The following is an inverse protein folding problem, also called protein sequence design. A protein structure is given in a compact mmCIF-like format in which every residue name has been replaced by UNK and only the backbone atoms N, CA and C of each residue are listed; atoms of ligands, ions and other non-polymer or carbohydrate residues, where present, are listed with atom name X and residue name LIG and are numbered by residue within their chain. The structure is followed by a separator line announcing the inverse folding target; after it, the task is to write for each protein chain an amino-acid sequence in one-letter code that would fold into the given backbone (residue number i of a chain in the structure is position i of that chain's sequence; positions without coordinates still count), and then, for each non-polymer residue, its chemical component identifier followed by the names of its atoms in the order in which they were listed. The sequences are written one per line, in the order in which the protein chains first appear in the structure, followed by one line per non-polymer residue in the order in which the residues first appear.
data_IF_366537639987
#
_entry.id   IF_366537639987
#
_cell.length_a   1.000
_cell.length_b   1.000
_cell.length_c   1.000
_cell.angle_alpha   90.00
_cell.angle_beta   90.00
_cell.angle_gamma   90.00
#
_symmetry.space_group_name_H-M   'P 1'
#
loop_
_entity.id
_entity.type
_entity.pdbx_description
1 polymer ?
#
# COMPACT_ATOMS: atom_id res chain seq x y z
N UNK A 1 -13.92 16.05 8.55
CA UNK A 1 -14.26 14.57 7.66
C UNK A 1 -12.68 13.96 8.11
N UNK A 2 -12.15 14.33 7.88
CA UNK A 2 -11.00 13.35 8.43
C UNK A 2 -10.42 13.57 9.77
N UNK A 3 -11.05 14.53 10.18
CA UNK A 3 -10.76 14.48 12.23
C UNK A 3 -11.72 13.60 12.65
N UNK A 4 -13.12 13.02 12.02
CA UNK A 4 -13.84 12.17 12.10
C UNK A 4 -13.11 10.22 12.35
N UNK A 5 -12.57 11.03 10.57
CA UNK A 5 -12.42 9.49 10.88
C UNK A 5 -10.69 8.81 11.69
N UNK A 6 -9.99 9.85 12.06
CA UNK A 6 -8.81 9.66 13.05
C UNK A 6 -9.65 9.39 14.30
N UNK A 7 -10.44 10.42 14.67
CA UNK A 7 -11.23 9.75 16.04
C UNK A 7 -11.60 8.29 16.47
N UNK A 8 -12.06 7.73 15.23
CA UNK A 8 -12.40 6.40 15.60
C UNK A 8 -11.33 6.04 15.16
N UNK A 9 -10.60 6.03 14.79
CA UNK A 9 -9.47 5.05 14.58
C UNK A 9 -8.68 4.95 15.83
N UNK A 10 -8.19 6.09 16.06
CA UNK A 10 -7.58 6.04 17.58
C UNK A 10 -8.57 4.95 18.32
N UNK A 11 -9.90 5.31 18.80
CA UNK A 11 -10.77 4.70 19.84
C UNK A 11 -10.56 3.19 19.20
N UNK A 12 -11.21 2.66 17.93
CA UNK A 12 -11.27 1.04 17.42
C UNK A 12 -9.57 1.09 17.66
N UNK A 13 -8.09 1.17 17.56
CA UNK A 13 -6.86 0.91 17.97
C UNK A 13 -6.68 0.37 19.00
N UNK A 14 -7.11 1.80 20.15
CA UNK A 14 -7.15 1.03 21.73
C UNK A 14 -7.45 0.31 22.43
N UNK A 15 -8.99 0.14 21.59
CA UNK A 15 -10.05 -1.06 21.99
C UNK A 15 -9.33 -2.18 22.10
N UNK A 16 -8.82 -2.44 20.46
CA UNK A 16 -7.81 -3.79 19.75
C UNK A 16 -6.65 -3.87 20.83
N UNK A 17 -5.72 -3.06 21.49
CA UNK A 17 -4.54 -2.95 22.17
C UNK A 17 -5.18 -3.31 23.63
N UNK A 18 -6.23 -2.75 23.89
CA UNK A 18 -6.47 -3.02 25.50
C UNK A 18 -7.34 -4.82 25.74
N UNK A 19 -7.05 -5.49 24.49
CA UNK A 19 -7.73 -7.01 24.11
C UNK A 19 -6.17 -7.49 24.18
N UNK A 20 -5.14 -6.89 23.80
CA UNK A 20 -3.73 -7.58 23.72
C UNK A 20 -3.24 -8.40 25.20
N UNK A 21 -2.65 -9.83 24.98
CA UNK A 21 -2.28 -10.62 25.95
C UNK A 21 -0.97 -9.90 26.69
N UNK A 22 -1.61 -9.93 28.23
CA UNK A 22 -0.50 -9.16 29.78
C UNK A 22 0.67 -9.34 29.11
N UNK A 23 1.36 -10.11 28.19
CA UNK A 23 2.70 -10.01 28.01
C UNK A 23 3.22 -8.91 26.52
N UNK A 24 2.00 -8.52 26.18
CA UNK A 24 2.31 -7.56 24.84
C UNK A 24 2.08 -5.83 25.25
N UNK A 25 3.00 -5.51 25.82
CA UNK A 25 3.12 -3.98 26.17
C UNK A 25 2.97 -3.02 24.78
N UNK A 26 2.23 -2.55 24.59
CA UNK A 26 1.36 -1.42 23.54
C UNK A 26 1.44 0.10 23.59
N UNK A 27 1.49 0.30 22.81
CA UNK A 27 1.79 2.02 23.18
C UNK A 27 1.48 2.51 21.32
N UNK A 28 0.54 3.35 21.34
CA UNK A 28 0.02 4.07 20.27
C UNK A 28 0.75 5.38 20.24
N UNK A 29 1.44 6.02 18.99
CA UNK A 29 1.67 7.23 18.75
C UNK A 29 2.01 7.64 17.56
N UNK A 30 0.82 8.92 18.00
CA UNK A 30 -0.25 10.24 16.82
C UNK A 30 1.18 11.02 16.58
N UNK A 31 1.69 11.29 15.42
CA UNK A 31 2.25 12.65 15.02
C UNK A 31 1.83 13.47 14.17
N UNK A 32 1.04 14.64 14.85
CA UNK A 32 0.69 15.70 14.30
C UNK A 32 1.55 16.57 13.32
N UNK A 33 1.91 16.61 11.79
CA UNK A 33 2.61 17.40 10.91
C UNK A 33 2.34 18.33 11.27
N UNK A 34 2.18 19.61 11.65
CA UNK A 34 1.46 20.84 11.44
C UNK A 34 0.27 20.80 10.78
N UNK A 35 -0.81 19.68 11.18
CA UNK A 35 -2.20 19.96 10.32
C UNK A 35 -2.68 21.04 10.65
N UNK A 36 -3.22 22.00 9.64
CA UNK A 36 -4.28 23.05 9.21
C UNK A 36 -5.17 22.72 9.93
N UNK A 37 -5.99 21.46 10.22
CA UNK A 37 -7.76 21.14 10.34
C UNK A 37 -7.72 20.86 11.86
N UNK A 38 -8.68 20.24 12.35
CA UNK A 38 -8.88 20.17 13.39
C UNK A 38 -7.74 18.18 13.69
N UNK A 39 -7.30 17.98 13.10
CA UNK A 39 -6.55 16.87 13.75
C UNK A 39 -6.36 16.90 15.01
N UNK A 40 -5.15 18.23 15.62
CA UNK A 40 -3.98 17.64 16.54
C UNK A 40 -5.24 18.36 17.77
N UNK A 41 -6.31 19.06 17.20
CA UNK A 41 -7.74 19.04 18.78
C UNK A 41 -7.89 17.63 18.87
N UNK A 42 -8.45 16.52 17.83
CA UNK A 42 -9.17 15.29 17.99
C UNK A 42 -7.94 14.83 19.09
N UNK A 43 -6.75 14.47 18.69
CA UNK A 43 -5.83 13.49 19.14
C UNK A 43 -5.70 13.82 20.56
N UNK A 44 -5.61 15.48 21.05
CA UNK A 44 -5.66 15.95 22.41
C UNK A 44 -6.71 15.68 23.47
N UNK A 45 -7.86 15.66 22.67
CA UNK A 45 -9.52 15.41 23.29
C UNK A 45 -9.50 13.72 23.12
N UNK A 46 -8.84 12.58 22.82
CA UNK A 46 -9.11 11.33 22.89
C UNK A 46 -8.49 11.36 23.99
N UNK A 47 -9.17 10.15 25.24
CA UNK A 47 -8.95 9.56 26.43
C UNK A 47 -8.53 8.33 26.51
N UNK A 48 -8.28 8.13 25.20
CA UNK A 48 -7.16 6.11 25.11
C UNK A 48 -6.04 6.47 26.28
N UNK A 49 -5.99 5.53 26.81
CA UNK A 49 -4.67 5.51 28.22
C UNK A 49 -4.01 4.97 26.86
N UNK A 50 -3.44 4.48 25.84
CA UNK A 50 -2.22 3.95 24.57
C UNK A 50 -2.01 5.31 23.80
N UNK A 51 -2.39 6.43 23.80
CA UNK A 51 -2.38 7.33 23.04
C UNK A 51 -1.14 8.22 23.72
N UNK A 52 -0.02 8.36 22.66
CA UNK A 52 0.73 9.78 22.69
C UNK A 52 0.37 10.19 21.74
N UNK A 53 0.59 12.07 22.19
CA UNK A 53 0.26 13.05 20.81
C UNK A 53 1.97 13.60 20.28
N UNK A 54 2.64 13.53 19.39
CA UNK A 54 3.69 14.32 19.22
C UNK A 54 3.00 15.09 18.04
N UNK A 55 3.31 16.47 17.92
CA UNK A 55 3.25 18.21 17.46
C UNK A 55 4.58 18.19 16.99
N UNK A 56 4.98 18.36 15.52
CA UNK A 56 6.12 18.95 14.94
C UNK A 56 5.39 20.05 14.25
N UNK A 57 5.74 20.86 15.13
CA UNK A 57 5.69 22.74 14.87
C UNK A 57 6.83 23.14 13.41
N UNK A 58 6.12 24.30 12.84
CA UNK A 58 7.13 24.79 11.74
C UNK A 58 7.97 23.73 10.80
N UNK A 59 7.68 22.68 10.88
CA UNK A 59 8.71 21.45 10.14
C UNK A 59 8.24 22.02 8.88
N UNK A 60 9.07 22.25 7.57
CA UNK A 60 9.00 22.13 5.95
C UNK A 60 8.28 20.43 6.13
N UNK A 61 7.44 20.16 5.56
CA UNK A 61 6.52 19.01 5.24
C UNK A 61 7.50 17.97 4.59
N UNK A 62 8.51 17.32 5.62
CA UNK A 62 9.49 16.40 4.88
C UNK A 62 9.11 15.29 4.74
N UNK A 63 8.10 15.30 4.28
CA UNK A 63 7.33 13.94 3.96
C UNK A 63 7.35 13.00 5.09
N UNK A 64 6.68 11.19 4.97
CA UNK A 64 6.23 10.73 5.92
C UNK A 64 7.19 10.60 6.62
N UNK A 65 8.46 9.89 5.76
CA UNK A 65 9.63 9.17 6.46
C UNK A 65 10.20 10.21 7.75
N UNK A 66 9.89 11.32 7.69
CA UNK A 66 10.62 12.52 8.58
C UNK A 66 9.66 12.20 9.74
N UNK A 67 8.31 12.19 9.40
CA UNK A 67 7.50 11.62 10.54
C UNK A 67 7.36 10.74 11.64
N UNK A 68 7.72 9.50 10.76
CA UNK A 68 8.47 8.14 11.00
C UNK A 68 9.63 8.25 11.88
N UNK A 69 10.68 9.03 11.47
CA UNK A 69 12.17 9.34 12.10
C UNK A 69 11.56 9.89 13.60
N UNK A 70 10.76 10.88 13.71
CA UNK A 70 10.05 11.42 14.74
C UNK A 70 10.01 10.86 15.90
N UNK A 71 8.74 9.87 15.66
CA UNK A 71 8.52 8.74 16.36
C UNK A 71 9.41 8.07 17.09
N UNK A 72 10.07 7.54 15.50
CA UNK A 72 11.62 6.27 16.22
C UNK A 72 12.70 7.21 17.23
N UNK A 73 12.37 8.49 16.90
CA UNK A 73 13.33 8.88 17.96
C UNK A 73 13.04 9.39 19.51
N UNK A 74 12.03 9.49 19.27
CA UNK A 74 11.09 9.34 20.77
C UNK A 74 11.19 8.86 21.34
N UNK A 75 10.26 7.44 21.25
CA UNK A 75 10.30 6.11 21.53
C UNK A 75 11.87 5.46 22.04
N UNK A 76 12.85 5.87 21.48
CA UNK A 76 14.12 5.65 21.82
C UNK A 76 14.59 6.66 23.11
N UNK A 77 14.31 7.80 22.90
CA UNK A 77 14.33 8.51 24.19
C UNK A 77 14.10 8.50 25.51
N UNK A 78 12.12 8.16 25.05
CA UNK A 78 11.41 8.44 26.60
C UNK A 78 10.78 6.73 26.42
N UNK A 79 9.78 6.13 25.80
CA UNK A 79 9.18 4.37 26.06
C UNK A 79 10.38 3.23 26.06
N UNK A 80 11.41 3.49 25.49
CA UNK A 80 12.31 2.13 24.84
C UNK A 80 13.82 2.50 25.64
N UNK A 81 13.74 3.37 26.74
CA UNK A 81 14.80 3.06 27.26
C UNK A 81 15.49 2.34 27.83
N UNK A 82 14.75 1.08 28.42
CA UNK A 82 15.00 0.07 29.26
C UNK A 82 14.53 -1.28 28.30
N UNK A 83 14.13 -0.93 27.34
CA UNK A 83 14.08 -2.19 26.47
C UNK A 83 14.92 -2.66 25.54
N UNK A 84 14.72 -4.17 25.35
CA UNK A 84 15.44 -4.66 24.06
C UNK A 84 15.36 -4.43 22.74
N UNK A 85 15.68 -3.80 21.81
CA UNK A 85 15.38 -3.40 20.94
C UNK A 85 15.24 -4.42 19.71
N UNK A 86 15.60 -5.55 20.00
CA UNK A 86 15.27 -6.58 18.82
C UNK A 86 14.17 -7.26 19.11
N UNK A 87 13.32 -7.14 20.55
CA UNK A 87 12.32 -7.53 21.27
C UNK A 87 11.01 -6.42 20.97
N UNK A 88 11.35 -4.99 20.49
CA UNK A 88 10.14 -4.23 20.52
C UNK A 88 10.19 -4.21 18.62
N UNK A 89 9.00 -3.72 19.06
CA UNK A 89 8.53 -4.05 17.44
C UNK A 89 7.93 -2.60 16.98
N UNK A 90 8.38 -1.76 16.44
CA UNK A 90 7.40 -0.88 15.46
C UNK A 90 6.55 -0.96 14.53
N UNK A 91 5.32 -0.66 14.70
CA UNK A 91 4.29 -0.47 13.64
C UNK A 91 3.50 0.31 12.78
N UNK A 92 3.72 0.76 11.36
CA UNK A 92 3.37 1.75 11.14
C UNK A 92 1.96 1.35 10.51
N UNK A 93 1.34 2.09 10.92
CA UNK A 93 -0.50 2.38 10.73
C UNK A 93 -0.56 3.48 9.79
N UNK A 94 -1.31 3.73 9.08
CA UNK A 94 -2.09 4.85 8.56
C UNK A 94 -3.29 5.35 9.43
N UNK A 95 -3.30 6.91 9.09
CA UNK A 95 -4.25 7.40 9.69
C UNK A 95 -5.69 6.74 9.78
N UNK A 96 -5.93 6.31 8.84
CA UNK A 96 -7.46 5.34 8.35
C UNK A 96 -7.47 3.72 8.79
N UNK A 97 -6.35 3.70 9.51
CA UNK A 97 -5.51 1.90 9.36
C UNK A 97 -6.73 1.84 10.81
N UNK A 98 -7.05 -0.28 10.40
CA UNK A 98 -7.70 -0.51 11.86
C UNK A 98 -7.21 -2.37 11.24
N UNK A 99 -6.87 -2.34 12.25
CA UNK A 99 -5.92 -4.09 12.94
C UNK A 99 -7.03 -4.82 14.27
N UNK A 100 -6.78 -6.00 14.06
CA UNK A 100 -8.13 -6.23 15.25
C UNK A 100 -6.73 -6.91 16.38
N UNK A 101 -7.24 -7.15 17.24
CA UNK A 101 -6.39 -7.35 18.53
C UNK A 101 -5.57 -9.07 18.07
N UNK A 102 -6.26 -10.18 17.34
CA UNK A 102 -5.59 -11.32 17.24
C UNK A 102 -4.94 -11.05 16.34
N UNK A 103 -4.82 -9.95 14.97
CA UNK A 103 -3.87 -10.09 13.86
C UNK A 103 -2.67 -9.00 14.08
N UNK A 104 -3.06 -8.13 15.58
CA UNK A 104 -1.68 -7.87 16.34
C UNK A 104 -1.00 -8.55 17.15
N UNK A 105 -1.19 -9.14 17.74
CA UNK A 105 -0.86 -10.96 18.46
C UNK A 105 -0.32 -11.64 17.49
N UNK A 106 -0.78 -11.83 16.32
CA UNK A 106 0.04 -13.04 15.70
C UNK A 106 1.08 -11.91 15.17
N UNK A 107 1.02 -11.02 14.57
CA UNK A 107 2.40 -10.18 14.60
C UNK A 107 3.62 -10.42 15.42
N UNK A 108 3.41 -9.82 16.40
CA UNK A 108 3.79 -10.17 17.65
C UNK A 108 4.65 -11.56 18.08
N UNK A 109 3.49 -12.08 17.48
CA UNK A 109 4.20 -13.96 17.18
C UNK A 109 5.01 -14.01 16.44
N UNK A 110 5.05 -13.91 15.30
CA UNK A 110 5.94 -13.73 14.43
C UNK A 110 7.04 -13.25 14.60
N UNK A 111 7.26 -12.10 14.69
CA UNK A 111 8.73 -11.36 15.52
C UNK A 111 9.56 -12.09 16.54
N UNK A 112 8.39 -12.89 17.59
CA UNK A 112 9.45 -14.06 18.37
C UNK A 112 9.77 -15.61 17.66
N UNK A 113 9.15 -15.74 16.70
CA UNK A 113 8.93 -16.97 16.27
C UNK A 113 10.52 -17.02 15.31
N UNK A 114 10.81 -15.83 14.73
CA UNK A 114 11.83 -15.81 13.93
C UNK A 114 12.94 -14.50 13.86
N UNK A 115 13.77 -14.97 14.74
CA UNK A 115 14.94 -13.56 15.31
C UNK A 115 15.50 -13.12 14.06
N UNK A 116 15.42 -14.11 12.93
CA UNK A 116 16.17 -12.63 11.51
C UNK A 116 14.79 -12.19 10.73
N UNK A 117 13.75 -12.06 10.90
CA UNK A 117 12.25 -11.69 10.73
C UNK A 117 12.97 -10.14 11.33
N UNK A 118 13.26 -9.17 10.37
CA UNK A 118 13.29 -7.80 11.06
C UNK A 118 12.14 -7.06 9.91
N UNK A 119 11.76 -7.29 9.30
CA UNK A 119 9.91 -6.51 8.92
C UNK A 119 9.04 -7.64 8.36
N UNK A 120 8.21 -7.28 8.41
CA UNK A 120 6.40 -7.99 8.32
C UNK A 120 5.78 -6.74 7.78
N UNK A 121 5.47 -6.86 6.49
CA UNK A 121 4.61 -6.36 5.67
C UNK A 121 2.93 -7.51 5.74
N UNK A 122 1.93 -6.47 6.20
CA UNK A 122 0.75 -7.43 6.54
C UNK A 122 -0.18 -6.99 5.00
N UNK A 123 -0.93 -8.05 4.70
CA UNK A 123 -2.23 -7.60 3.27
C UNK A 123 -2.66 -6.55 3.89
N UNK A 124 -2.83 -5.62 2.93
CA UNK A 124 -3.89 -4.17 2.93
C UNK A 124 -5.32 -4.70 2.25
N UNK A 125 -6.26 -4.32 2.72
CA UNK A 125 -7.60 -4.46 2.25
C UNK A 125 -8.59 -3.40 2.44
N UNK A 126 -9.49 -2.98 1.90
CA UNK A 126 -10.82 -1.72 1.59
C UNK A 126 -11.76 -1.74 2.38
N UNK A 127 -11.84 -1.12 3.16
CA UNK A 127 -13.42 -1.85 4.12
C UNK A 127 -14.33 -1.29 3.91
N UNK A 128 -14.39 0.40 2.88
CA UNK A 128 -15.50 0.91 2.85
C UNK A 128 -15.51 0.96 0.88
N UNK A 129 -16.29 0.12 0.44
CA UNK A 129 -16.97 0.17 -1.26
C UNK A 129 -17.80 0.25 -1.92
N UNK A 130 -18.12 1.34 -1.49
CA UNK A 130 -19.75 1.97 -1.86
C UNK A 130 -19.64 2.41 -3.31
N UNK A 131 -18.70 2.36 -4.01
CA UNK A 131 -18.84 2.46 -5.48
C UNK A 131 -17.57 1.61 -6.21
N UNK A 132 -17.55 1.59 -7.80
CA UNK A 132 -16.87 1.10 -8.70
C UNK A 132 -15.34 1.33 -8.28
N UNK A 133 -15.21 2.74 -7.89
CA UNK A 133 -13.38 2.72 -8.11
C UNK A 133 -13.07 2.00 -6.73
N UNK A 134 -13.75 1.89 -5.32
CA UNK A 134 -13.13 1.38 -4.41
C UNK A 134 -13.28 0.01 -4.46
N UNK A 135 -13.91 -0.43 -4.97
CA UNK A 135 -13.86 -1.94 -5.18
C UNK A 135 -12.72 -2.27 -5.84
N UNK A 136 -12.60 -1.62 -6.74
CA UNK A 136 -11.31 -1.81 -7.78
C UNK A 136 -9.96 -1.53 -7.40
N UNK A 137 -9.98 -0.57 -6.05
CA UNK A 137 -9.01 -0.39 -4.79
C UNK A 137 -8.65 -1.78 -4.02
N UNK A 138 -9.80 -2.28 -3.73
CA UNK A 138 -9.94 -3.55 -2.91
C UNK A 138 -9.15 -4.60 -4.10
N UNK A 139 -9.92 -4.98 -5.24
CA UNK A 139 -9.45 -6.06 -5.84
C UNK A 139 -7.71 -5.75 -6.72
N UNK A 140 -7.56 -4.75 -6.65
CA UNK A 140 -5.69 -4.36 -7.01
C UNK A 140 -4.82 -4.91 -5.65
N UNK A 141 -5.68 -4.82 -4.12
CA UNK A 141 -4.92 -4.80 -2.90
C UNK A 141 -4.39 -6.74 -2.68
N UNK A 142 -6.09 -6.72 -2.83
CA UNK A 142 -6.29 -8.12 -1.80
C UNK A 142 -6.17 -9.09 -3.57
N UNK A 143 -5.72 -8.57 -4.55
CA UNK A 143 -5.73 -9.45 -5.49
C UNK A 143 -4.19 -9.41 -5.90
N UNK A 144 -4.04 -8.32 -7.07
CA UNK A 144 -3.09 -8.15 -7.27
C UNK A 144 -1.62 -8.09 -6.80
N UNK A 145 -1.75 -6.99 -5.61
CA UNK A 145 -0.30 -7.03 -5.16
C UNK A 145 -0.10 -7.74 -3.98
N UNK A 146 -1.57 -8.28 -3.44
CA UNK A 146 -1.30 -9.42 -2.12
C UNK A 146 -0.28 -10.89 -3.15
N UNK A 147 -1.28 -10.97 -4.02
CA UNK A 147 -0.07 -12.11 -4.91
C UNK A 147 0.80 -12.24 -5.39
N UNK A 148 1.34 -11.12 -5.78
CA UNK A 148 2.43 -10.54 -6.32
C UNK A 148 3.55 -10.17 -5.15
N UNK A 149 3.32 -9.98 -4.01
CA UNK A 149 3.40 -9.92 -2.33
C UNK A 149 4.11 -11.47 -1.89
N UNK A 150 2.96 -12.43 -2.09
CA UNK A 150 2.83 -13.98 -1.70
C UNK A 150 4.20 -14.83 -2.87
N UNK A 151 4.59 -14.26 -3.87
CA UNK A 151 5.21 -14.26 -5.03
C UNK A 151 6.61 -14.10 -4.81
N UNK A 152 6.70 -13.08 -4.40
CA UNK A 152 8.06 -12.16 -3.53
C UNK A 152 8.23 -13.05 -2.17
N UNK A 153 7.17 -13.12 -1.59
CA UNK A 153 7.79 -14.38 -0.38
C UNK A 153 8.29 -15.72 -0.20
N UNK A 154 8.06 -16.38 -2.05
CA UNK A 154 8.40 -17.36 -1.91
C UNK A 154 9.55 -17.68 -2.72
N UNK A 155 9.84 -16.78 -3.20
CA UNK A 155 11.08 -17.00 -4.29
C UNK A 155 12.10 -15.59 -3.57
N UNK A 156 11.96 -15.06 -2.71
CA UNK A 156 13.00 -14.01 -1.84
C UNK A 156 12.53 -13.36 -1.23
N UNK A 157 12.33 -12.18 -0.64
CA UNK A 157 11.49 -11.48 0.44
C UNK A 157 10.28 -11.06 0.42
N UNK A 158 9.42 -10.26 0.94
CA UNK A 158 8.28 -9.12 0.75
C UNK A 158 8.69 -7.75 0.95
N UNK A 159 8.30 -7.24 0.44
CA UNK A 159 8.28 -5.66 0.46
C UNK A 159 7.49 -4.83 1.20
N UNK A 160 7.55 -3.41 1.78
CA UNK A 160 7.18 -2.90 2.96
C UNK A 160 5.74 -2.00 1.80
N UNK A 161 4.51 -1.39 2.01
CA UNK A 161 3.58 -0.96 1.23
C UNK A 161 3.40 -0.09 2.41
N UNK A 162 3.92 0.32 3.55
CA UNK A 162 3.13 1.71 4.06
C UNK A 162 2.59 1.59 5.10
N UNK A 163 1.38 0.53 4.55
CA UNK A 163 0.30 0.83 5.92
C UNK A 163 0.31 -0.86 6.43
N UNK A 164 0.23 -0.87 7.33
CA UNK A 164 0.46 -2.72 8.36
C UNK A 164 2.20 -3.07 7.76
N UNK A 165 2.93 -2.25 8.11
CA UNK A 165 4.62 -2.19 8.19
C UNK A 165 5.23 -2.39 9.49
N UNK A 166 5.28 -3.29 9.66
CA UNK A 166 6.03 -3.76 10.83
C UNK A 166 7.48 -4.07 10.88
N UNK A 167 8.45 -3.55 11.94
CA UNK A 167 9.55 -3.74 11.91
C UNK A 167 10.11 -4.06 13.24
N UNK A 168 11.59 -4.14 13.32
CA UNK A 168 12.14 -4.50 14.60
C UNK A 168 12.27 -2.87 15.13
N UNK A 169 12.71 -2.63 16.26
CA UNK A 169 13.15 -1.57 16.64
C UNK A 169 14.46 -1.28 16.59
N UNK A 170 15.64 -1.97 16.49
CA UNK A 170 16.85 -1.90 16.44
C UNK A 170 17.17 -1.58 14.64
N UNK A 171 16.03 -2.54 14.13
CA UNK A 171 16.25 -2.37 12.38
C UNK A 171 15.96 -0.96 12.17
N UNK A 172 14.74 -0.18 12.86
CA UNK A 172 14.37 1.11 12.51
C UNK A 172 15.20 2.15 12.87
N UNK A 173 16.11 2.03 14.38
CA UNK A 173 17.33 3.01 14.37
C UNK A 173 18.85 2.84 13.52
N UNK A 174 18.91 1.62 13.23
CA UNK A 174 19.93 1.79 11.92
C UNK A 174 19.37 1.91 10.63
N UNK A 175 17.99 1.51 10.04
CA UNK A 175 17.66 2.34 9.03
C UNK A 175 16.41 3.07 9.29
N UNK A 176 16.66 4.38 9.69
CA UNK A 176 15.65 5.50 9.41
C UNK A 176 15.09 5.66 7.96
N UNK A 177 13.89 5.76 7.72
CA UNK A 177 12.99 6.26 6.87
C UNK A 177 13.75 7.29 5.78
N UNK A 178 13.69 6.68 4.55
CA UNK A 178 14.43 7.97 3.97
C UNK A 178 13.79 9.13 3.09
N UNK A 179 14.20 9.50 2.60
CA UNK A 179 12.80 11.17 1.86
C UNK A 179 12.39 11.22 0.68
N UNK A 180 12.02 9.66 -0.05
CA UNK A 180 11.28 9.43 -1.49
C UNK A 180 9.89 8.45 -0.85
N UNK A 181 9.26 9.73 -2.18
CA UNK A 181 7.68 9.43 -1.98
C UNK A 181 7.28 8.10 -1.85
N UNK A 182 7.80 7.36 -1.98
CA UNK A 182 7.92 5.89 -1.36
C UNK A 182 8.40 4.99 -0.70
N UNK A 183 8.68 6.06 0.81
CA UNK A 183 9.56 5.71 1.92
C UNK A 183 9.58 4.43 2.46
N UNK A 184 8.78 3.69 2.21
CA UNK A 184 8.26 2.15 2.40
C UNK A 184 9.40 1.25 1.69
N UNK A 185 9.42 1.55 0.65
CA UNK A 185 10.31 0.73 -0.88
C UNK A 185 11.31 0.91 -0.24
N UNK A 186 11.98 2.17 -0.45
CA UNK A 186 12.99 2.60 0.04
C UNK A 186 13.43 2.06 0.96
N UNK A 187 12.77 2.04 2.59
CA UNK A 187 13.17 1.18 3.68
C UNK A 187 13.60 -0.26 3.34
N UNK A 188 12.63 -0.98 2.76
CA UNK A 188 12.79 -1.92 2.06
C UNK A 188 13.93 -2.44 1.62
N UNK A 189 14.87 -1.81 0.40
CA UNK A 189 15.79 -1.75 -0.50
C UNK A 189 16.82 -1.69 0.26
N UNK A 190 17.03 -0.67 1.33
CA UNK A 190 18.05 -0.29 2.37
C UNK A 190 18.54 -1.24 3.11
N UNK A 191 17.29 -2.08 3.88
CA UNK A 191 16.96 -3.42 4.76
C UNK A 191 17.98 -4.54 4.27
N UNK A 192 17.25 -4.83 2.53
CA UNK A 192 18.13 -5.55 2.13
C UNK A 192 19.35 -5.78 1.66
N UNK A 193 20.15 -4.72 1.30
CA UNK A 193 21.54 -4.05 1.61
C UNK A 193 22.14 -3.90 2.53
N UNK A 194 21.58 -4.07 3.82
CA UNK A 194 22.10 -4.42 5.04
C UNK A 194 22.54 -5.61 5.45
N UNK A 195 21.79 -6.31 4.62
CA UNK A 195 22.87 -8.05 4.93
C UNK A 195 21.64 -9.07 5.97
N UNK A 196 21.35 -10.07 6.31
CA UNK A 196 21.55 -10.44 7.84
C UNK A 196 20.33 -10.72 8.17
N UNK A 197 19.29 -9.89 7.64
CA UNK A 197 17.84 -9.96 8.37
C UNK A 197 17.49 -10.34 7.13
N UNK A 198 15.58 -10.66 7.73
CA UNK A 198 14.42 -11.37 6.77
C UNK A 198 13.65 -10.13 6.65
N UNK A 199 12.59 -9.95 5.43
CA UNK A 199 12.08 -9.09 5.25
C UNK A 199 10.75 -10.27 4.98
N UNK A 200 9.47 -9.93 5.32
CA UNK A 200 8.33 -11.14 4.78
C UNK A 200 6.87 -10.21 5.12
N UNK A 201 6.35 -10.88 3.89
CA UNK A 201 4.68 -10.57 3.76
C UNK A 201 3.58 -11.71 4.57
N UNK A 202 2.71 -11.37 4.98
CA UNK A 202 2.12 -12.07 5.74
C UNK A 202 0.83 -12.26 5.18
N UNK A 203 -0.16 -12.49 4.22
CA UNK A 203 -1.11 -12.88 3.42
C UNK A 203 -2.28 -13.23 4.27
N UNK A 204 -2.48 -13.32 5.59
CA UNK A 204 -3.46 -14.13 6.39
C UNK A 204 -3.63 -13.02 7.45
N UNK A 205 -2.61 -11.67 7.31
CA UNK A 205 -2.83 -10.68 8.39
C UNK A 205 -3.06 -9.38 7.54
N UNK A 206 -4.48 -8.99 8.18
CA UNK A 206 -4.76 -8.00 7.37
C UNK A 206 -5.41 -6.50 7.97
N UNK A 207 -4.45 -5.56 7.40
CA UNK A 207 -5.08 -4.32 7.46
C UNK A 207 -5.84 -3.59 6.88
N UNK A 208 -6.86 -2.91 7.72
CA UNK A 208 -7.90 -2.38 6.82
C UNK A 208 -7.85 -1.50 6.52
N UNK A 209 -8.18 -0.19 5.03
CA UNK A 209 -8.02 0.73 5.48
C UNK A 209 -9.32 1.65 4.60
N UNK A 210 -9.22 3.23 4.42
CA UNK A 210 -10.55 3.67 3.82
C UNK A 210 -9.52 3.85 2.40
N UNK A 211 -10.79 3.38 1.21
CA UNK A 211 -10.48 3.94 -0.69
C UNK A 211 -10.48 5.07 -0.09
N UNK A 212 -10.21 5.59 -1.45
CA UNK A 212 -10.02 7.31 -2.01
C UNK A 212 -11.49 7.25 -3.35
N UNK A 213 -12.28 7.37 -2.42
CA UNK A 213 -13.73 7.44 -3.16
C UNK A 213 -13.44 8.26 -4.45
N UNK A 214 -12.65 8.90 -4.80
CA UNK A 214 -13.01 10.36 -5.99
C UNK A 214 -11.66 10.28 -6.91
N UNK A 215 -11.71 10.34 -7.91
CA UNK A 215 -10.98 9.85 -9.12
C UNK A 215 -9.87 10.63 -9.17
N UNK A 216 -9.68 12.37 -8.97
CA UNK A 216 -8.64 12.99 -8.99
C UNK A 216 -7.69 13.17 -7.97
N UNK A 217 -8.23 12.62 -6.44
CA UNK A 217 -7.35 12.25 -5.36
C UNK A 217 -6.70 10.52 -5.73
N UNK A 218 -7.61 10.09 -5.97
CA UNK A 218 -6.86 8.15 -6.45
C UNK A 218 -6.03 8.81 -7.22
N UNK A 219 -5.88 9.49 -8.22
CA UNK A 219 -5.33 9.50 -9.51
C UNK A 219 -3.81 10.07 -8.86
N UNK A 220 -4.26 10.89 -8.13
CA UNK A 220 -3.10 12.23 -7.28
C UNK A 220 -1.96 11.05 -6.74
N UNK A 221 -2.28 10.16 -5.79
CA UNK A 221 -2.18 9.09 -5.05
C UNK A 221 -0.92 8.40 -6.14
N UNK A 222 -1.71 8.00 -7.11
CA UNK A 222 -0.89 6.42 -7.87
C UNK A 222 0.20 7.42 -8.51
N UNK A 223 -0.23 8.77 -9.06
CA UNK A 223 1.35 9.35 -9.35
C UNK A 223 2.46 9.82 -8.84
N UNK A 224 1.55 9.90 -7.02
CA UNK A 224 2.96 9.73 -6.21
C UNK A 224 4.07 8.45 -6.20
N UNK A 225 2.90 7.52 -6.10
CA UNK A 225 3.60 6.05 -6.31
C UNK A 225 4.43 6.01 -7.10
N UNK A 226 3.53 5.95 -8.02
CA UNK A 226 5.13 5.87 -9.45
C UNK A 226 6.12 6.80 -9.89
N UNK A 227 6.27 8.17 -8.90
CA UNK A 227 7.07 8.94 -9.19
C UNK A 227 7.57 8.17 -7.49
N UNK A 228 7.60 8.07 -6.80
CA UNK A 228 8.31 7.46 -6.00
C UNK A 228 9.22 6.43 -6.02
N UNK A 229 8.67 5.87 -6.90
CA UNK A 229 9.23 4.18 -7.27
C UNK A 229 10.67 4.58 -8.41
N UNK A 230 10.20 5.94 -9.04
CA UNK A 230 11.20 6.21 -10.46
C UNK A 230 12.35 7.39 -9.39
N UNK A 231 12.06 7.06 -8.50
CA UNK A 231 13.49 7.89 -7.49
C UNK A 231 13.74 6.82 -6.48
N UNK A 232 13.61 5.79 -6.90
CA UNK A 232 14.05 4.73 -6.09
C UNK A 232 14.77 3.57 -7.35
N UNK A 233 14.68 3.97 -8.52
CA UNK A 233 15.54 3.21 -9.48
C UNK A 233 17.07 3.30 -9.19
N UNK A 234 18.21 4.84 -8.73
CA UNK A 234 19.11 4.71 -8.17
C UNK A 234 19.55 3.76 -7.05
N UNK A 235 18.94 2.65 -6.69
CA UNK A 235 19.12 1.99 -5.64
C UNK A 235 19.68 0.75 -6.87
N UNK A 236 19.41 0.44 -7.85
CA UNK A 236 19.19 -0.74 -8.41
C UNK A 236 20.81 -1.20 -8.74
N UNK A 237 21.61 -0.09 -9.15
CA UNK A 237 23.17 -0.63 -9.02
C UNK A 237 23.93 -1.16 -7.93
N UNK A 238 23.33 -0.77 -6.57
CA UNK A 238 23.61 -1.15 -5.16
C UNK A 238 22.76 -2.64 -5.24
N UNK A 239 21.35 -2.98 -5.82
CA UNK A 239 21.06 -4.20 -5.68
C UNK A 239 21.63 -5.13 -6.09
N UNK A 240 22.40 -5.03 -7.53
CA UNK A 240 22.75 -6.00 -8.12
C UNK A 240 24.11 -6.02 -7.74
N UNK A 241 24.82 -5.53 -7.55
CA UNK A 241 26.11 -6.12 -6.64
C UNK A 241 26.15 -6.34 -5.57
N UNK A 242 25.07 -6.51 -4.73
CA UNK A 242 24.70 -6.59 -3.10
C UNK A 242 24.78 -8.52 -3.02
N UNK A 243 25.58 -9.28 -2.86
CA UNK A 243 25.75 -10.64 -2.21
C UNK A 243 24.69 -10.84 -1.60
N UNK A 244 23.66 -10.21 -0.40
CA UNK A 244 22.67 -10.33 0.25
C UNK A 244 21.50 -10.78 -0.59
N UNK A 245 21.01 -10.26 -2.42
CA UNK A 245 19.82 -10.55 -2.82
C UNK A 245 20.56 -11.44 -3.64
N UNK A 246 19.14 -12.30 -4.06
CA UNK A 246 19.46 -13.60 -5.13
C UNK A 246 18.67 -12.98 -6.13
N UNK A 247 18.56 -13.62 -7.16
CA UNK A 247 18.68 -13.21 -8.80
C UNK A 247 17.09 -13.15 -8.66
N UNK A 248 16.29 -13.88 -8.15
CA UNK A 248 14.30 -13.37 -8.49
C UNK A 248 14.06 -11.93 -7.48
N UNK A 249 14.93 -11.70 -6.60
CA UNK A 249 14.71 -10.35 -6.12
C UNK A 249 15.53 -9.31 -6.71
N UNK A 250 16.64 -9.29 -7.17
CA UNK A 250 17.03 -8.50 -8.53
C UNK A 250 16.15 -7.97 -9.50
N UNK A 251 15.78 -9.28 -10.24
CA UNK A 251 14.73 -9.40 -11.86
C UNK A 251 13.73 -8.15 -11.16
N UNK A 252 13.14 -9.24 -10.44
CA UNK A 252 11.93 -8.56 -9.91
C UNK A 252 11.45 -7.00 -9.18
N UNK A 253 12.63 -7.01 -8.45
CA UNK A 253 12.26 -5.28 -7.95
C UNK A 253 12.53 -4.60 -9.12
N UNK A 254 13.93 -5.08 -9.94
CA UNK A 254 14.15 -3.98 -10.96
C UNK A 254 13.08 -4.10 -12.35
N UNK A 255 12.28 -5.20 -12.44
CA UNK A 255 10.69 -4.93 -13.42
C UNK A 255 10.04 -3.66 -12.89
N UNK A 256 9.92 -4.17 -11.36
CA UNK A 256 8.74 -3.01 -10.83
C UNK A 256 9.07 -1.82 -10.61
N UNK A 257 10.47 -1.64 -10.05
CA UNK A 257 11.12 0.12 -10.11
C UNK A 257 11.14 0.39 -11.64
N UNK A 258 11.42 -0.06 -12.87
CA UNK A 258 11.52 0.32 -14.06
C UNK A 258 10.05 0.48 -14.55
N UNK A 259 9.12 0.14 -13.71
CA UNK A 259 7.52 -0.23 -14.20
C UNK A 259 6.85 1.26 -14.84
N UNK A 260 7.21 2.41 -14.04
CA UNK A 260 6.74 3.71 -14.62
C UNK A 260 7.18 4.07 -15.98
N UNK A 261 8.77 3.39 -16.18
CA UNK A 261 9.36 3.91 -17.59
C UNK A 261 8.71 3.20 -19.12
N UNK A 262 8.59 1.40 -18.30
CA UNK A 262 8.01 0.67 -19.20
C UNK A 262 6.46 1.41 -19.67
N UNK A 263 5.70 1.82 -18.35
CA UNK A 263 4.65 2.01 -18.10
C UNK A 263 3.58 2.98 -19.14
N UNK A 264 4.89 3.42 -19.92
CA UNK A 264 4.97 4.95 -20.75
C UNK A 264 5.30 4.19 -22.19
N UNK A 265 5.78 2.87 -22.22
CA UNK A 265 5.89 2.41 -23.83
C UNK A 265 4.77 1.69 -24.18
N UNK A 266 4.84 0.51 -23.23
CA UNK A 266 4.12 -0.75 -23.40
C UNK A 266 2.49 -0.52 -23.88
N UNK A 267 1.91 0.75 -23.30
CA UNK A 267 0.37 1.45 -23.52
C UNK A 267 0.43 2.00 -24.97
N UNK A 268 1.64 2.67 -25.58
CA UNK A 268 1.60 3.47 -26.37
C UNK A 268 1.71 2.15 -27.77
N UNK A 269 2.68 1.43 -27.30
CA UNK A 269 3.17 0.13 -28.79
C UNK A 269 1.72 -0.60 -28.52
N UNK A 270 1.47 -1.00 -27.51
CA UNK A 270 0.07 -1.65 -27.97
C UNK A 270 -1.00 -1.08 -28.47
N UNK A 271 -0.98 0.07 -28.08
CA UNK A 271 -2.21 0.48 -29.14
C UNK A 271 -1.95 0.61 -30.09
N UNK A 272 -0.47 1.27 -30.66
CA UNK A 272 -0.33 1.07 -32.01
C UNK A 272 -0.57 -0.65 -32.68
N UNK A 273 -0.08 -1.29 -32.02
CA UNK A 273 0.17 -2.44 -32.48
C UNK A 273 -1.46 -3.07 -32.96
N UNK A 274 -2.39 -2.49 -31.97
CA UNK A 274 -3.86 -3.13 -31.63
C UNK A 274 -4.42 -2.44 -33.32
N UNK A 275 -4.26 -1.28 -33.99
CA UNK A 275 -4.87 -0.45 -34.54
C UNK A 275 -4.35 -0.85 -35.71
N UNK A 276 -2.81 -1.28 -35.86
CA UNK A 276 -1.95 -1.94 -36.95
C UNK A 276 -3.21 -3.24 -37.70
N UNK A 277 -3.19 -4.10 -36.61
CA UNK A 277 -3.98 -5.38 -36.62
C UNK A 277 -5.39 -5.11 -37.10
N UNK A 278 -6.34 -4.12 -36.44
CA UNK A 278 -7.71 -3.73 -36.60
C UNK A 278 -7.72 -3.21 -38.52
N UNK A 279 -6.50 -2.28 -38.91
CA UNK A 279 -6.69 -2.05 -40.06
C UNK A 279 -6.42 -3.01 -41.14
N UNK A 280 -5.08 -4.01 -40.76
CA UNK A 280 -5.01 -4.88 -41.60
C UNK A 280 -6.26 -6.22 -41.79
N UNK A 281 -6.88 -6.32 -40.38
CA UNK A 281 -7.93 -7.12 -40.69
C UNK A 281 -8.76 -6.68 -41.57
N UNK A 282 -9.31 -4.89 -41.42
CA UNK A 282 -10.20 -4.51 -42.32
C UNK A 282 -9.79 -4.45 -44.26
N UNK A 283 -8.95 -4.46 -44.06
CA UNK A 283 -8.17 -3.98 -45.31
C UNK A 283 -8.13 -5.52 -46.21
N UNK A 284 -7.45 -6.06 -45.53
CA UNK A 284 -6.55 -7.94 -45.95
C UNK A 284 -7.19 -9.31 -45.33
N UNK A 285 -9.11 -8.81 -45.19
CA UNK A 285 -9.44 -10.21 -44.65
C UNK A 285 -8.69 -11.44 -44.94
N UNK A 286 -8.17 -11.57 -45.99
CA UNK A 286 -7.70 -13.19 -46.51
C UNK A 286 -6.91 -13.44 -46.21
N UNK A 287 -5.87 -12.35 -45.80
CA UNK A 287 -4.54 -12.66 -45.41
C UNK A 287 -4.85 -13.67 -43.70
N UNK A 288 -5.50 -13.32 -43.37
CA UNK A 288 -6.32 -14.52 -42.22
C UNK A 288 -5.08 -14.22 -40.68
N UNK A 289 -4.35 -13.71 -40.68
CA UNK A 289 -3.08 -14.24 -39.85
C UNK A 289 -3.47 -13.05 -38.57
N UNK A 290 -3.73 -11.91 -38.88
CA UNK A 290 -4.50 -10.78 -38.20
C UNK A 290 -5.37 -11.45 -37.28
N UNK A 291 -6.17 -11.90 -37.72
CA UNK A 291 -7.35 -12.33 -36.59
C UNK A 291 -6.97 -13.36 -35.50
N UNK A 292 -6.44 -14.53 -36.58
CA UNK A 292 -5.72 -15.47 -35.54
C UNK A 292 -5.05 -14.32 -34.20
N UNK A 293 -3.87 -13.58 -34.59
CA UNK A 293 -3.13 -12.72 -33.37
C UNK A 293 -4.45 -11.68 -32.52
N UNK A 294 -5.01 -10.98 -32.91
CA UNK A 294 -6.01 -10.42 -32.70
C UNK A 294 -6.87 -11.63 -31.09
N UNK A 295 -7.51 -12.66 -32.16
CA UNK A 295 -7.92 -14.07 -30.89
C UNK A 295 -7.23 -14.09 -30.16
N UNK A 296 -5.73 -14.48 -30.07
CA UNK A 296 -4.50 -15.36 -29.52
C UNK A 296 -4.89 -14.10 -28.25
N UNK A 297 -4.33 -12.62 -28.79
CA UNK A 297 -4.40 -11.28 -27.62
C UNK A 297 -5.55 -11.48 -26.54
N UNK A 298 -6.59 -11.64 -27.25
CA UNK A 298 -8.11 -11.43 -26.57
C UNK A 298 -8.08 -12.63 -25.20
N UNK A 299 -7.45 -13.98 -25.68
CA UNK A 299 -7.65 -15.80 -25.01
C UNK A 299 -6.58 -14.70 -23.76
N UNK A 300 -4.82 -14.61 -24.53
CA UNK A 300 -4.17 -14.67 -23.18
C UNK A 300 -5.05 -12.97 -22.31
N UNK A 301 -5.89 -12.08 -22.30
CA UNK A 301 -6.10 -11.56 -21.90
C UNK A 301 -7.60 -11.93 -21.17
N UNK A 302 -7.90 -12.66 -21.47
CA UNK A 302 -9.19 -14.03 -20.70
C UNK A 302 -8.70 -14.71 -19.84
N UNK A 303 -7.32 -15.25 -20.24
CA UNK A 303 -7.00 -15.93 -19.02
C UNK A 303 -6.52 -15.30 -18.15
N UNK A 304 -5.30 -14.37 -18.45
CA UNK A 304 -5.13 -13.34 -17.24
C UNK A 304 -5.85 -13.24 -16.40
N UNK A 305 -7.16 -12.34 -16.32
CA UNK A 305 -8.75 -12.20 -16.11
C UNK A 305 -8.92 -13.27 -14.89
N UNK A 306 -9.36 -14.51 -15.46
CA UNK A 306 -9.25 -15.99 -14.95
C UNK A 306 -8.55 -16.37 -13.71
N UNK A 307 -7.14 -16.09 -14.02
CA UNK A 307 -5.67 -16.00 -12.93
C UNK A 307 -6.21 -15.35 -11.96
N UNK A 308 -6.06 -14.15 -12.17
CA UNK A 308 -6.54 -12.81 -11.14
C UNK A 308 -7.86 -13.10 -10.44
N UNK A 309 -9.13 -13.55 -11.19
CA UNK A 309 -10.17 -13.60 -10.59
C UNK A 309 -9.92 -14.77 -9.43
N UNK A 310 -9.47 -16.32 -9.96
CA UNK A 310 -9.19 -16.78 -8.90
C UNK A 310 -8.02 -16.80 -7.51
N UNK A 311 -7.01 -15.81 -7.99
CA UNK A 311 -6.27 -15.42 -6.82
C UNK A 311 -7.10 -14.80 -6.27
N UNK A 312 -7.71 -13.28 -6.37
CA UNK A 312 -8.72 -12.48 -5.35
C UNK A 312 -9.23 -13.20 -4.72
N UNK A 313 -10.35 -14.35 -5.33
CA UNK A 313 -10.81 -15.02 -4.46
C UNK A 313 -10.77 -16.00 -3.60
N UNK A 314 -9.12 -16.13 -3.40
CA UNK A 314 -8.61 -17.44 -2.95
C UNK A 314 -8.34 -16.68 -1.59
N UNK A 315 -7.41 -15.66 -2.41
CA UNK A 315 -7.06 -14.32 -0.99
C UNK A 315 -8.31 -13.84 -0.15
N UNK A 316 -9.25 -13.56 -0.42
CA UNK A 316 -10.41 -12.96 0.13
C UNK A 316 -11.45 -14.06 0.74
N UNK A 317 -11.00 -15.47 0.37
CA UNK A 317 -11.54 -17.02 1.44
C UNK A 317 -10.43 -16.94 2.54
N UNK A 318 -9.11 -16.61 2.04
CA UNK A 318 -8.04 -17.27 3.23
C UNK A 318 -8.22 -16.19 4.73
N UNK A 319 -8.80 -15.19 4.14
CA UNK A 319 -9.15 -14.17 5.69
C UNK A 319 -10.68 -13.87 5.84
N UNK A 320 -11.56 -15.08 5.65
CA UNK A 320 -13.04 -15.27 6.12
C UNK A 320 -13.52 -14.24 5.20
N UNK A 321 -13.20 -13.51 4.13
CA UNK A 321 -14.01 -13.13 3.11
C UNK A 321 -14.51 -13.55 1.71
N UNK A 322 -15.45 -14.92 1.98
CA UNK A 322 -15.23 -15.49 0.63
C UNK A 322 -16.57 -15.11 -0.38
N UNK A 323 -16.25 -14.65 -1.31
CA UNK A 323 -16.77 -14.56 -2.54
C UNK A 323 -17.26 -15.30 -3.99
N UNK A 324 -17.90 -15.14 -4.48
CA UNK A 324 -18.10 -16.29 -5.89
C UNK A 324 -17.39 -16.39 -7.04
N UNK A 325 -16.88 -16.99 -7.37
CA UNK A 325 -15.79 -17.58 -8.64
C UNK A 325 -16.27 -16.54 -9.83
N UNK A 326 -17.51 -16.04 -9.86
CA UNK A 326 -18.54 -15.25 -11.05
C UNK A 326 -17.92 -13.33 -10.63
N UNK A 327 -18.29 -13.40 -9.31
CA UNK A 327 -18.17 -12.30 -8.66
C UNK A 327 -16.15 -12.09 -8.96
N UNK A 328 -15.67 -12.84 -8.49
CA UNK A 328 -13.89 -12.42 -8.68
C UNK A 328 -13.80 -12.47 -10.13
N UNK A 329 -14.24 -12.84 -11.47
CA UNK A 329 -14.40 -12.77 -12.94
C UNK A 329 -15.20 -11.22 -13.56
N UNK A 330 -16.17 -10.98 -12.48
CA UNK A 330 -16.69 -9.68 -13.15
C UNK A 330 -15.66 -8.49 -12.44
N UNK A 331 -15.22 -8.95 -11.53
CA UNK A 331 -14.42 -7.38 -10.69
C UNK A 331 -13.15 -7.68 -11.63
N UNK A 332 -12.25 -8.84 -12.04
CA UNK A 332 -11.14 -9.17 -12.65
C UNK A 332 -11.16 -8.74 -14.06
N UNK A 333 -12.22 -8.96 -15.07
CA UNK A 333 -12.71 -8.22 -16.12
C UNK A 333 -13.20 -6.53 -15.86
N UNK A 334 -13.55 -6.01 -14.68
CA UNK A 334 -13.93 -4.32 -14.60
C UNK A 334 -12.51 -4.29 -14.68
N UNK A 335 -11.59 -4.48 -13.27
CA UNK A 335 -9.95 -4.40 -13.10
C UNK A 335 -9.18 -4.10 -14.82
N UNK A 336 -9.78 -4.17 -15.84
CA UNK A 336 -9.25 -3.71 -17.14
C UNK A 336 -9.50 -2.29 -17.45
N UNK A 337 -10.29 -1.97 -17.26
CA UNK A 337 -10.89 -1.02 -17.15
C UNK A 337 -10.19 0.42 -16.31
N UNK A 338 -10.41 -0.52 -14.59
CA UNK A 338 -9.05 0.75 -14.14
C UNK A 338 -7.49 0.48 -14.23
N UNK A 339 -7.23 -0.40 -14.78
CA UNK A 339 -5.79 -0.61 -15.58
C UNK A 339 -6.02 0.73 -16.57
N UNK A 340 -6.32 0.95 -17.07
CA UNK A 340 -6.49 1.95 -18.29
C UNK A 340 -6.12 3.57 -17.80
N UNK A 341 -7.09 3.79 -16.44
CA UNK A 341 -7.16 4.58 -15.96
C UNK A 341 -5.67 4.98 -15.32
N UNK A 342 -5.19 3.85 -14.61
CA UNK A 342 -3.84 3.86 -14.09
C UNK A 342 -2.78 3.81 -15.09
N UNK A 343 -2.80 3.21 -16.82
CA UNK A 343 -1.91 3.32 -17.28
C UNK A 343 -1.35 5.06 -17.86
N UNK A 344 -2.02 6.22 -17.61
CA UNK A 344 -1.91 7.44 -17.59
C UNK A 344 -0.99 8.21 -16.21
N UNK A 345 -0.86 7.32 -15.39
CA UNK A 345 -0.22 7.58 -14.06
C UNK A 345 1.10 8.01 -14.27
N UNK A 346 2.36 6.49 -15.26
CA UNK A 346 3.91 7.10 -15.23
C UNK A 346 3.89 8.47 -16.11
N UNK A 347 2.84 8.74 -17.11
CA UNK A 347 3.60 9.63 -18.20
C UNK A 347 3.43 11.12 -16.76
N UNK A 348 2.69 11.13 -16.18
CA UNK A 348 2.18 12.52 -14.98
C UNK A 348 3.32 12.78 -14.27
N UNK A 349 3.82 11.10 -13.60
CA UNK A 349 5.00 11.00 -12.67
C UNK A 349 6.45 11.09 -13.32
N UNK A 350 6.51 11.25 -14.29
CA UNK A 350 7.69 11.24 -15.05
C UNK A 350 8.00 12.74 -15.26
N UNK A 351 6.83 13.14 -16.09
CA UNK A 351 6.96 14.72 -16.40
C UNK A 351 6.88 15.55 -14.87
N UNK A 352 6.65 15.05 -13.50
CA UNK A 352 6.97 15.69 -12.68
C UNK A 352 7.93 15.88 -11.89
N UNK A 353 8.70 14.47 -12.07
CA UNK A 353 9.87 14.36 -11.84
C UNK A 353 10.87 14.87 -12.62
N UNK A 354 10.95 14.76 -13.90
CA UNK A 354 11.64 15.94 -14.99
C UNK A 354 11.89 17.31 -14.34
N UNK A 355 10.64 18.11 -14.09
CA UNK A 355 9.98 19.34 -13.56
C UNK A 355 10.53 19.31 -12.09
N UNK A 356 11.53 18.60 -11.47
CA UNK A 356 11.35 18.43 -9.81
C UNK A 356 10.65 18.87 -8.82
N UNK A 357 9.16 18.12 -9.18
CA UNK A 357 8.30 18.14 -8.67
C UNK A 357 8.27 17.33 -7.51
N UNK A 358 8.85 17.39 -6.06
CA UNK A 358 9.09 16.13 -5.15
C UNK A 358 7.79 16.07 -4.16
N UNK A 359 6.96 17.54 -3.61
CA UNK A 359 6.45 17.85 -2.66
C UNK A 359 5.41 16.96 -2.41
N UNK A 360 5.74 16.23 -1.14
CA UNK A 360 4.93 15.19 -1.09
C UNK A 360 3.03 15.54 -0.30
N UNK A 361 2.01 15.18 -1.21
CA UNK A 361 0.97 15.14 -0.71
C UNK A 361 0.29 14.19 -0.14
N UNK A 362 -0.30 14.53 0.83
CA UNK A 362 -1.64 13.72 1.71
C UNK A 362 -2.73 13.75 0.91
N UNK A 363 -3.00 12.43 0.95
CA UNK A 363 -3.96 11.67 0.05
C UNK A 363 -5.40 12.32 1.15
N UNK A 364 -6.79 12.78 0.02
CA UNK A 364 -7.90 13.12 1.11
C UNK A 364 -8.59 11.68 0.49
N UNK A 365 -9.16 11.52 1.72
CA UNK A 365 -10.88 10.40 1.61
C UNK A 365 -11.50 11.28 2.63
N UNK A 366 -13.17 10.38 1.45
CA UNK A 366 -14.42 11.34 1.94
C UNK A 366 -14.74 12.11 0.06
N UNK A 367 -16.31 11.69 0.91
CA UNK A 367 -17.25 12.33 0.36
C UNK A 367 -17.54 13.82 0.11
N UNK A 368 -17.83 14.55 -1.10
CA UNK A 368 -18.11 15.50 -1.03
C UNK A 368 -20.14 15.29 -0.42
N UNK A 369 -20.11 15.75 0.77
CA UNK A 369 -21.96 16.37 1.32
C UNK A 369 -22.29 16.82 -0.44
N UNK A 370 -23.07 15.38 -0.72
CA UNK A 370 -24.05 16.08 -1.39
C UNK A 370 -25.59 16.27 -0.84
N UNK A 371 -25.83 17.86 -0.52
CA UNK A 371 -26.93 18.19 0.37
C UNK A 371 -28.03 16.94 0.73
N UNK A 372 -28.02 16.25 1.74
CA UNK A 372 -29.26 15.68 2.37
C UNK A 372 -30.48 16.66 1.88
N UNK A 373 -31.36 16.30 1.20
CA UNK A 373 -32.77 16.41 0.71
C UNK A 373 -32.73 15.26 1.96
N UNK A 374 -33.19 15.18 3.06
CA UNK A 374 -33.76 15.06 4.00
C UNK A 374 -35.28 15.69 4.79
N UNK A 375 -36.18 15.80 3.50
CA UNK A 375 -37.61 15.87 3.55
C UNK A 375 -38.45 15.13 4.40
N UNK A 376 -38.57 14.50 5.37
CA UNK A 376 -39.61 13.83 5.77
C UNK A 376 -39.05 12.51 6.10
N UNK A 377 -38.96 12.37 7.28
CA UNK A 377 -39.32 11.06 8.14
C UNK A 377 -39.11 11.38 9.37
N UNK A 378 -41.27 11.24 9.83
CA UNK A 378 -41.52 12.28 11.14
C UNK A 378 -41.12 10.93 12.02
N UNK A 379 -41.28 11.71 13.38
CA UNK A 379 -40.91 10.84 14.56
C UNK A 379 -42.42 10.11 15.00
N UNK A 380 -41.85 8.27 15.45
CA UNK A 380 -42.96 8.08 16.12
C UNK A 380 -42.58 7.24 17.04
N UNK A 381 -42.35 7.01 18.16
CA UNK A 381 -41.78 5.97 19.62
C UNK A 381 -40.84 5.80 19.63
#
# INVERSE_FOLDING_TARGET
MKSASLAKTVAQLSNALDQLPASIHAQLIAVDDDSSDHSLLMLTQSQSPYLQVLHRAANEQAGKGAVLNTAVQYIHRTLATDVDPRKTVIGVLDADAFMNASDLTRVVARFEQDARLAMLQTSVSIYNQPNWLTKMQNFEFMGVNNATQQLRNRLGQGIASGNGQFVRFDLALKNPWGDRLLEDLEFTLRTWLLGGTRTEFDHTLVVQQEAVEQLKPFFRQRVRWCQGAVQCMHYLPALWRSPYLNSFQKVDTSIWILMPITGCIVPATSLVTLTILIQRSLVHWQAGWHHLAIGTLVMIALAACCVLAALYQRNCTTVHQPMSLACAIREALSFQAFLLIISLTPYVAIYRQLRGQTAWAKTHHGTVIRPRKYAGLKRSY
#
